data_IF_768801718572
#
_entry.id   IF_768801718572
#
_cell.length_a   1.000
_cell.length_b   1.000
_cell.length_c   1.000
_cell.angle_alpha   90.00
_cell.angle_beta   90.00
_cell.angle_gamma   90.00
#
_symmetry.space_group_name_H-M   'P 1'
#
loop_
_entity.id
_entity.type
_entity.pdbx_description
1 polymer ?
#
# COMPACT_ATOMS: atom_id res chain seq x y z
N UNK A 1 23.79 -3.25 11.11
CA UNK A 1 23.49 -1.89 9.92
C UNK A 1 22.14 -1.42 9.85
N UNK A 2 22.13 -0.74 10.77
CA UNK A 2 20.55 0.25 10.17
C UNK A 2 20.45 0.49 9.13
N UNK A 3 20.15 -0.51 8.19
CA UNK A 3 19.06 0.29 6.74
C UNK A 3 18.57 1.47 7.06
N UNK A 4 18.76 2.66 6.89
CA UNK A 4 18.41 3.98 7.04
C UNK A 4 17.43 3.96 5.49
N UNK A 5 16.18 3.58 5.47
CA UNK A 5 15.42 3.38 4.66
C UNK A 5 14.65 4.71 4.28
N UNK A 6 15.44 5.48 2.99
CA UNK A 6 14.75 6.95 2.71
C UNK A 6 13.39 7.36 2.64
N UNK A 7 12.14 5.87 2.38
CA UNK A 7 10.93 5.53 1.92
C UNK A 7 10.55 5.04 2.92
N UNK A 8 9.06 5.47 3.13
CA UNK A 8 8.75 4.26 3.87
C UNK A 8 7.93 2.77 3.54
N UNK A 9 7.61 2.97 2.24
CA UNK A 9 6.75 2.30 0.76
C UNK A 9 7.20 2.95 -0.14
N UNK A 10 7.63 2.13 -1.50
CA UNK A 10 7.06 2.77 -2.98
C UNK A 10 5.70 1.70 -3.60
N UNK A 11 5.25 3.05 -4.14
CA UNK A 11 4.21 2.20 -4.56
C UNK A 11 4.06 1.90 -6.09
N UNK A 12 4.28 0.85 -6.57
CA UNK A 12 4.23 -0.05 -7.79
C UNK A 12 2.89 0.18 -8.50
N UNK A 13 3.12 0.95 -9.88
CA UNK A 13 1.46 0.22 -10.29
C UNK A 13 1.65 0.65 -11.93
N UNK A 14 1.02 0.52 -12.93
CA UNK A 14 0.31 1.08 -14.01
C UNK A 14 -0.38 2.23 -14.86
N UNK A 15 -0.23 3.19 -15.21
CA UNK A 15 -0.78 3.93 -15.50
C UNK A 15 -2.17 4.26 -15.46
N UNK A 16 -2.76 3.26 -16.08
CA UNK A 16 -4.37 3.47 -16.21
C UNK A 16 -4.29 3.11 -14.43
N UNK A 17 -4.04 2.83 -13.12
CA UNK A 17 -4.35 3.28 -11.94
C UNK A 17 -3.58 4.01 -11.33
N UNK A 18 -3.33 5.26 -11.80
CA UNK A 18 -2.66 6.24 -11.21
C UNK A 18 -3.47 7.15 -10.43
N UNK A 19 -4.91 6.82 -10.70
CA UNK A 19 -5.79 7.68 -9.45
C UNK A 19 -5.96 6.54 -8.13
N UNK A 20 -5.12 5.16 -8.17
CA UNK A 20 -5.05 4.30 -7.07
C UNK A 20 -3.84 4.73 -5.97
N UNK A 21 -2.73 4.96 -6.94
CA UNK A 21 -1.33 5.13 -6.36
C UNK A 21 -1.55 6.45 -5.61
N UNK A 22 -1.93 7.46 -5.68
CA UNK A 22 -2.55 9.13 -5.91
C UNK A 22 -2.91 8.81 -4.21
N UNK A 23 -4.34 7.82 -4.70
CA UNK A 23 -5.17 7.86 -3.38
C UNK A 23 -4.47 7.00 -2.22
N UNK A 24 -3.76 5.99 -2.47
CA UNK A 24 -2.95 5.45 -1.37
C UNK A 24 -1.91 6.29 -1.04
N UNK A 25 -1.14 6.78 -1.34
CA UNK A 25 -0.29 7.27 -1.43
C UNK A 25 -0.28 8.20 -0.35
N UNK A 26 -1.45 9.29 -0.84
CA UNK A 26 -2.31 10.35 0.51
C UNK A 26 -2.59 9.90 1.60
N UNK A 27 -3.32 8.69 1.47
CA UNK A 27 -4.27 8.33 2.52
C UNK A 27 -3.13 7.65 3.69
N UNK A 28 -1.88 7.20 3.44
CA UNK A 28 -1.09 6.90 3.89
C UNK A 28 -0.07 7.73 4.61
N UNK A 29 0.31 8.50 3.94
CA UNK A 29 0.81 9.71 4.28
C UNK A 29 0.15 10.82 5.53
N UNK A 30 -1.00 10.95 5.17
CA UNK A 30 -2.03 11.40 6.29
C UNK A 30 -2.99 10.91 7.30
N UNK A 31 -2.46 9.27 7.39
CA UNK A 31 -2.65 8.42 8.32
C UNK A 31 -2.39 9.27 9.99
N UNK A 32 -3.50 8.87 10.55
CA UNK A 32 -3.14 9.25 11.92
C UNK A 32 -3.05 7.78 12.67
N UNK A 33 -1.83 7.73 13.03
CA UNK A 33 -1.69 6.60 13.82
C UNK A 33 -1.85 6.86 15.50
N UNK A 34 -2.93 5.64 15.81
CA UNK A 34 -3.36 6.15 17.47
C UNK A 34 -2.13 5.92 17.96
N UNK A 35 -2.22 6.97 19.04
CA UNK A 35 -1.42 7.29 20.22
C UNK A 35 -1.21 6.41 21.05
N UNK A 36 -1.94 5.82 21.25
CA UNK A 36 -1.91 4.40 22.37
C UNK A 36 -1.40 3.57 21.70
N UNK A 37 -1.15 2.82 20.48
CA UNK A 37 -0.62 1.85 19.46
C UNK A 37 0.82 2.55 19.25
N UNK A 38 0.88 3.77 19.60
CA UNK A 38 2.69 4.33 19.55
C UNK A 38 3.01 3.71 21.04
N UNK A 39 2.51 3.76 21.93
CA UNK A 39 2.68 3.66 23.30
C UNK A 39 2.95 1.76 23.61
N UNK A 40 2.26 1.02 22.82
CA UNK A 40 2.13 -0.18 22.55
C UNK A 40 2.97 -0.96 21.97
N UNK A 41 3.57 0.08 20.86
CA UNK A 41 4.48 -0.49 20.57
C UNK A 41 5.40 0.77 19.84
N UNK A 42 6.72 1.13 20.82
CA UNK A 42 7.78 2.00 20.52
C UNK A 42 8.42 2.52 19.35
N UNK A 43 8.16 1.13 19.24
CA UNK A 43 9.29 0.98 17.60
C UNK A 43 8.47 1.78 16.21
N UNK A 44 7.32 1.58 16.72
CA UNK A 44 6.37 2.34 15.26
C UNK A 44 6.71 3.62 14.85
N UNK A 45 6.77 3.63 13.60
CA UNK A 45 6.83 5.20 13.23
C UNK A 45 5.68 6.07 13.09
N UNK A 46 6.15 7.56 13.64
CA UNK A 46 4.49 8.32 13.98
C UNK A 46 4.11 9.02 13.14
N UNK A 47 4.11 8.42 11.84
CA UNK A 47 3.97 8.65 10.39
C UNK A 47 4.37 7.71 9.67
N UNK A 48 3.41 7.33 8.27
CA UNK A 48 4.28 6.71 7.29
C UNK A 48 4.34 7.76 5.90
N UNK A 49 5.48 8.02 6.41
CA UNK A 49 6.15 8.90 5.15
C UNK A 49 7.66 8.84 5.47
N UNK A 50 8.39 9.63 4.47
CA UNK A 50 7.93 9.73 3.00
C UNK A 50 7.23 8.43 2.06
N UNK A 51 6.08 8.31 0.87
CA UNK A 51 5.60 7.14 0.71
C UNK A 51 6.00 7.81 -1.13
N UNK A 52 6.51 6.89 -1.72
CA UNK A 52 7.19 6.86 -3.53
C UNK A 52 6.43 6.88 -4.18
N UNK A 53 6.05 7.54 -5.01
CA UNK A 53 5.46 6.98 -5.56
C UNK A 53 6.09 7.59 -7.09
N UNK A 54 5.83 7.43 -8.59
CA UNK A 54 6.11 8.57 -9.59
C UNK A 54 5.29 8.46 -11.15
N UNK A 55 5.00 9.75 -11.54
CA UNK A 55 4.00 9.92 -12.79
C UNK A 55 4.85 9.05 -13.75
N UNK A 56 4.15 8.28 -14.98
CA UNK A 56 5.24 7.29 -15.67
C UNK A 56 5.49 7.87 -17.22
N UNK A 57 5.19 9.46 -17.27
CA UNK A 57 5.57 10.21 -18.17
C UNK A 57 7.43 10.34 -18.81
N UNK A 58 7.51 9.76 -18.21
CA UNK A 58 8.97 9.95 -18.33
C UNK A 58 9.64 9.11 -18.77
N UNK A 59 10.84 8.56 -19.92
CA UNK A 59 11.06 7.18 -20.94
C UNK A 59 12.73 7.91 -20.43
N UNK A 60 13.31 6.90 -20.12
CA UNK A 60 14.91 6.94 -20.28
C UNK A 60 15.39 5.74 -19.34
N UNK A 61 16.86 5.75 -19.39
CA UNK A 61 17.88 5.17 -18.83
C UNK A 61 18.17 5.48 -17.58
N UNK A 62 18.81 6.97 -17.46
CA UNK A 62 19.09 7.71 -16.23
C UNK A 62 17.76 7.30 -15.09
N UNK A 63 16.57 7.51 -15.66
CA UNK A 63 15.42 7.42 -14.73
C UNK A 63 15.44 5.77 -14.44
N UNK A 64 15.21 4.84 -15.05
CA UNK A 64 15.42 3.77 -14.38
C UNK A 64 16.09 3.14 -13.01
N UNK A 65 17.62 3.93 -13.43
CA UNK A 65 18.35 4.14 -12.61
C UNK A 65 18.33 4.75 -11.39
N UNK A 66 17.51 5.76 -11.62
CA UNK A 66 16.93 6.88 -10.28
C UNK A 66 15.67 5.97 -9.56
N UNK A 67 14.68 5.13 -9.79
CA UNK A 67 13.47 4.30 -9.76
C UNK A 67 14.24 2.94 -8.88
N UNK A 68 15.55 3.04 -9.49
CA UNK A 68 15.96 1.53 -8.51
C UNK A 68 16.82 1.66 -7.14
N UNK A 69 17.18 3.13 -7.19
CA UNK A 69 17.58 3.74 -5.86
C UNK A 69 16.74 3.88 -5.36
N UNK A 70 15.58 4.38 -5.61
CA UNK A 70 14.22 4.71 -4.55
C UNK A 70 13.82 3.53 -4.00
N UNK A 71 13.49 2.59 -5.10
CA UNK A 71 12.73 1.27 -4.64
C UNK A 71 13.53 0.01 -3.72
N UNK A 72 14.66 0.50 -3.98
CA UNK A 72 16.11 0.14 -3.16
C UNK A 72 15.80 0.34 -1.76
N UNK A 73 16.07 1.87 -1.80
CA UNK A 73 15.65 2.52 -0.33
C UNK A 73 14.73 2.46 0.41
N UNK A 74 13.38 1.85 -0.15
CA UNK A 74 12.00 1.80 0.19
C UNK A 74 12.10 0.52 1.21
N UNK A 75 11.20 0.48 2.30
CA UNK A 75 11.24 -0.07 3.32
C UNK A 75 10.01 -1.38 2.74
N UNK A 76 8.71 -0.96 2.50
CA UNK A 76 7.86 -1.87 1.84
C UNK A 76 7.86 -1.39 0.32
N UNK A 77 7.10 -2.63 -0.43
CA UNK A 77 6.72 -2.43 -2.22
C UNK A 77 5.34 -2.39 -1.83
N UNK A 78 4.78 -1.70 -2.01
CA UNK A 78 3.06 -1.69 -2.36
C UNK A 78 2.48 -1.72 -4.10
N UNK A 79 2.46 -2.91 -4.27
CA UNK A 79 2.23 -3.49 -6.06
C UNK A 79 0.66 -3.16 -5.68
N UNK A 80 0.21 -2.22 -6.93
CA UNK A 80 -1.42 -2.33 -7.12
C UNK A 80 -1.36 -3.05 -8.22
N UNK A 81 -2.63 -3.97 -8.12
CA UNK A 81 -2.46 -4.99 -8.75
C UNK A 81 -4.18 -4.67 -9.75
N UNK A 82 -3.83 -4.83 -10.90
CA UNK A 82 -5.05 -5.05 -11.90
C UNK A 82 -4.79 -5.82 -13.12
N UNK A 83 -5.71 -6.25 -14.33
CA UNK A 83 -4.78 -6.90 -15.45
C UNK A 83 -3.66 -6.05 -16.44
N UNK A 84 -3.79 -4.42 -16.48
CA UNK A 84 -2.99 -3.77 -16.97
C UNK A 84 -1.52 -3.84 -16.44
N UNK A 85 -1.69 -3.98 -14.57
CA UNK A 85 -0.68 -3.72 -13.77
C UNK A 85 0.69 -5.39 -14.42
N UNK A 86 -0.33 -6.63 -14.46
CA UNK A 86 -0.26 -7.70 -14.65
C UNK A 86 0.53 -8.24 -15.91
N UNK A 87 0.14 -7.41 -17.24
CA UNK A 87 0.77 -7.53 -18.25
C UNK A 87 2.23 -5.93 -18.44
N UNK A 88 2.35 -5.34 -17.20
CA UNK A 88 3.37 -4.14 -17.71
C UNK A 88 4.44 -4.73 -17.04
N UNK A 89 5.94 -4.90 -18.37
CA UNK A 89 6.87 -5.17 -17.81
C UNK A 89 7.78 -4.68 -16.61
N UNK A 90 7.36 -3.83 -16.45
CA UNK A 90 8.51 -2.53 -15.37
C UNK A 90 7.75 -2.78 -13.97
N UNK A 91 6.22 -3.22 -13.85
CA UNK A 91 5.67 -3.32 -12.62
C UNK A 91 6.54 -4.65 -12.04
N UNK A 92 7.02 -5.66 -13.06
CA UNK A 92 7.45 -6.89 -12.87
C UNK A 92 8.63 -7.12 -12.55
N UNK A 93 9.11 -6.01 -13.07
CA UNK A 93 11.08 -5.98 -12.86
C UNK A 93 11.22 -5.23 -11.66
N UNK A 94 9.91 -4.54 -10.72
CA UNK A 94 9.84 -3.74 -9.77
C UNK A 94 9.78 -4.80 -8.82
N UNK A 95 8.91 -5.61 -8.68
CA UNK A 95 8.37 -6.92 -7.73
C UNK A 95 10.16 -7.58 -7.76
N UNK A 96 10.77 -8.08 -9.23
CA UNK A 96 11.53 -8.73 -8.94
C UNK A 96 12.58 -8.04 -8.47
N UNK A 97 13.49 -7.20 -8.62
CA UNK A 97 14.22 -6.09 -8.14
C UNK A 97 14.24 -5.79 -6.24
N UNK A 98 13.02 -6.36 -5.99
CA UNK A 98 12.29 -5.59 -4.79
C UNK A 98 12.82 -7.36 -3.99
N UNK A 99 12.37 -8.64 -4.56
CA UNK A 99 12.64 -10.20 -4.26
C UNK A 99 14.19 -9.90 -4.28
N UNK A 100 14.75 -9.69 -5.13
CA UNK A 100 16.43 -9.87 -5.58
C UNK A 100 17.46 -9.26 -4.18
N UNK A 101 16.69 -8.25 -3.50
CA UNK A 101 17.24 -7.42 -2.62
C UNK A 101 16.59 -8.48 -1.44
N UNK A 102 16.40 -9.36 -1.05
CA UNK A 102 15.96 -10.17 -0.08
C UNK A 102 14.71 -9.53 0.56
N UNK A 103 13.83 -8.95 0.35
CA UNK A 103 12.54 -8.09 0.53
C UNK A 103 11.45 -8.99 0.29
N UNK A 104 11.58 -9.73 -0.57
CA UNK A 104 9.64 -10.29 -1.03
C UNK A 104 9.03 -10.36 0.09
N UNK A 105 9.11 -10.53 1.17
CA UNK A 105 8.58 -10.53 2.88
C UNK A 105 7.52 -9.33 3.26
N UNK A 106 8.13 -8.12 2.37
CA UNK A 106 7.43 -7.18 2.54
C UNK A 106 6.96 -6.78 1.36
N UNK A 107 6.50 -7.14 0.34
CA UNK A 107 5.52 -6.75 -0.54
C UNK A 107 3.99 -7.11 -0.55
N UNK A 108 3.53 -6.12 -0.42
CA UNK A 108 1.97 -6.13 -0.15
C UNK A 108 1.08 -5.66 -1.19
N UNK A 109 0.73 -7.40 -2.22
CA UNK A 109 -0.44 -6.98 -2.97
C UNK A 109 -1.55 -5.99 -2.84
N UNK A 110 -1.98 -5.11 -3.44
CA UNK A 110 -3.04 -3.73 -3.28
C UNK A 110 -4.10 -4.44 -4.20
N UNK A 111 -4.74 -5.04 -4.25
CA UNK A 111 -6.43 -5.55 -5.73
C UNK A 111 -7.11 -4.40 -6.22
N UNK A 112 -7.04 -3.89 -6.97
CA UNK A 112 -8.01 -2.93 -7.70
C UNK A 112 -9.14 -3.21 -8.26
N UNK A 113 -8.64 -4.30 -9.38
CA UNK A 113 -9.58 -4.74 -10.53
C UNK A 113 -8.52 -5.90 -10.82
N UNK A 114 -9.52 -7.72 -11.65
CA UNK A 114 -9.10 -8.48 -11.84
C UNK A 114 -8.90 -9.21 -10.64
N UNK A 115 -8.57 -11.19 -10.96
CA UNK A 115 -8.65 -11.93 -10.40
C UNK A 115 -6.75 -12.60 -9.82
N UNK A 116 -6.24 -12.73 -8.57
CA UNK A 116 -5.42 -13.19 -8.67
C UNK A 116 -5.18 -15.12 -8.93
N UNK A 117 -4.21 -15.42 -9.41
CA UNK A 117 -4.09 -16.53 -10.33
C UNK A 117 -5.38 -17.03 -10.77
N UNK A 118 -5.55 -16.30 -11.53
CA UNK A 118 -6.60 -16.25 -12.91
C UNK A 118 -6.75 -17.62 -13.83
N UNK A 119 -7.86 -18.30 -14.17
CA UNK A 119 -7.17 -19.23 -15.09
C UNK A 119 -7.60 -18.65 -16.90
N UNK A 120 -8.28 -16.98 -16.70
CA UNK A 120 -7.83 -16.86 -17.78
C UNK A 120 -7.26 -15.17 -18.01
N UNK A 121 -6.23 -15.35 -18.84
CA UNK A 121 -4.66 -14.13 -18.65
C UNK A 121 -5.20 -13.08 -18.89
N UNK A 122 -6.48 -12.29 -19.49
CA UNK A 122 -7.07 -11.19 -19.58
C UNK A 122 -7.79 -10.66 -17.81
N UNK A 123 -7.99 -11.40 -17.44
CA UNK A 123 -8.49 -11.17 -15.90
C UNK A 123 -7.20 -11.12 -14.25
N UNK A 124 -6.15 -11.78 -15.07
CA UNK A 124 -4.94 -12.06 -14.03
C UNK A 124 -4.67 -10.37 -13.95
N UNK A 125 -4.50 -10.58 -12.11
CA UNK A 125 -3.78 -9.19 -11.72
C UNK A 125 -2.12 -9.40 -11.15
N UNK A 126 -1.64 -10.16 -10.91
CA UNK A 126 -0.72 -10.06 -10.76
C UNK A 126 0.19 -10.91 -11.40
N UNK A 127 1.19 -9.72 -11.96
CA UNK A 127 2.78 -9.82 -12.90
C UNK A 127 3.21 -11.38 -11.93
N UNK A 128 4.05 -11.72 -13.26
CA UNK A 128 4.74 -13.13 -12.71
C UNK A 128 5.13 -13.61 -11.51
N UNK A 129 6.04 -12.27 -11.44
CA UNK A 129 7.11 -12.78 -10.50
C UNK A 129 6.23 -12.28 -9.32
N UNK A 130 5.22 -11.65 -8.99
CA UNK A 130 4.08 -11.33 -7.78
C UNK A 130 3.15 -12.45 -7.87
N UNK A 131 2.92 -13.32 -8.79
CA UNK A 131 2.34 -14.84 -8.93
C UNK A 131 3.18 -15.82 -8.28
N UNK A 132 4.38 -16.21 -8.79
CA UNK A 132 5.60 -16.98 -8.56
C UNK A 132 5.74 -17.00 -6.52
N UNK A 133 5.81 -16.05 -6.54
CA UNK A 133 6.01 -15.61 -4.87
C UNK A 133 4.85 -15.34 -4.38
N UNK A 134 3.37 -15.30 -4.58
CA UNK A 134 2.45 -15.37 -3.70
C UNK A 134 1.47 -17.15 -3.76
N UNK A 135 2.52 -17.60 -4.39
CA UNK A 135 2.41 -19.58 -4.46
C UNK A 135 2.54 -20.19 -3.93
N UNK A 136 3.83 -19.72 -3.19
CA UNK A 136 5.52 -20.13 -2.75
C UNK A 136 5.32 -19.72 -1.14
N UNK A 137 4.96 -18.17 -0.47
CA UNK A 137 4.74 -17.94 0.46
C UNK A 137 3.40 -17.53 0.68
N UNK A 138 2.77 -17.47 1.67
CA UNK A 138 1.54 -17.13 2.18
C UNK A 138 1.00 -15.71 2.08
N UNK A 139 1.62 -14.99 1.16
CA UNK A 139 1.23 -13.44 0.71
C UNK A 139 -0.24 -12.91 0.34
N UNK A 140 -1.29 -12.65 0.85
CA UNK A 140 -2.10 -12.10 1.43
C UNK A 140 -2.31 -10.87 0.44
N UNK A 141 -3.10 -11.08 -0.80
CA UNK A 141 -3.58 -9.77 -1.54
C UNK A 141 -4.64 -8.83 -0.46
N UNK A 142 -4.04 -7.49 -0.50
CA UNK A 142 -5.37 -6.54 -0.27
C UNK A 142 -6.27 -6.24 -0.80
N UNK A 143 -7.89 -6.51 -1.40
CA UNK A 143 -8.96 -6.42 -2.28
C UNK A 143 -9.70 -5.43 -1.74
N UNK A 144 -9.64 -3.98 -2.27
CA UNK A 144 -9.94 -2.44 -1.62
C UNK A 144 -11.63 -2.50 -2.43
N UNK A 145 -12.14 -4.12 -3.21
CA UNK A 145 -13.57 -3.96 -3.73
C UNK A 145 -14.21 -4.66 -2.85
N UNK A 146 -13.77 -5.06 -1.76
CA UNK A 146 -14.83 -6.20 -0.78
C UNK A 146 -15.64 -5.09 -0.23
N UNK A 147 -16.35 -5.66 0.42
CA UNK A 147 -17.62 -4.77 0.98
C UNK A 147 -17.50 -3.82 2.05
N UNK A 148 -16.10 -4.25 2.82
CA UNK A 148 -15.90 -3.63 3.80
C UNK A 148 -15.42 -1.93 3.49
N UNK A 149 -15.07 -2.06 1.63
CA UNK A 149 -14.36 -1.04 1.19
C UNK A 149 -12.70 -0.52 0.98
N UNK A 150 -12.91 1.01 1.28
CA UNK A 150 -11.57 1.89 0.82
C UNK A 150 -11.24 1.61 2.49
N UNK A 151 -11.41 2.17 3.31
CA UNK A 151 -11.44 2.53 4.51
C UNK A 151 -10.68 1.32 5.04
N UNK A 152 -11.06 -0.43 4.99
CA UNK A 152 -10.94 -1.34 5.80
C UNK A 152 -9.26 -1.77 5.05
N UNK A 153 -9.72 -1.48 3.72
CA UNK A 153 -7.99 -1.87 2.62
C UNK A 153 -6.93 -0.77 3.03
N UNK A 154 -6.93 0.31 3.27
CA UNK A 154 -5.98 1.09 4.32
C UNK A 154 -5.87 0.21 5.53
N UNK A 155 -6.03 0.30 6.24
CA UNK A 155 -6.25 -0.15 7.50
C UNK A 155 -5.33 -1.50 7.23
N UNK A 156 -5.60 -2.30 6.46
CA UNK A 156 -5.39 -3.39 6.34
C UNK A 156 -3.74 -3.70 6.39
N UNK A 157 -3.57 -2.72 5.00
CA UNK A 157 -1.79 -2.06 4.57
C UNK A 157 -0.70 -1.62 5.37
N UNK A 158 -2.13 -1.00 6.15
CA UNK A 158 -1.36 -0.52 7.38
C UNK A 158 -0.97 -1.58 8.59
N UNK A 159 -1.86 -2.36 9.22
CA UNK A 159 -1.28 -3.27 10.20
C UNK A 159 -0.46 -4.57 9.48
N UNK A 160 -0.39 -4.94 8.28
CA UNK A 160 0.85 -5.20 7.46
C UNK A 160 1.78 -4.97 7.73
N UNK A 161 2.16 -3.91 7.31
CA UNK A 161 2.83 -3.02 7.69
C UNK A 161 3.72 -2.74 8.68
N UNK A 162 3.20 -2.54 9.83
CA UNK A 162 3.07 -2.92 11.14
C UNK A 162 3.20 -3.75 12.35
N UNK A 163 3.12 -5.03 11.15
CA UNK A 163 3.06 -6.18 11.94
C UNK A 163 2.19 -6.37 13.13
N UNK A 164 0.89 -5.59 12.90
CA UNK A 164 0.10 -5.44 14.35
C UNK A 164 -1.08 -6.19 13.54
N UNK A 165 -1.70 -6.98 14.43
CA UNK A 165 -3.30 -7.91 14.18
C UNK A 165 -4.21 -6.37 13.96
N UNK A 166 -4.84 -6.51 12.63
CA UNK A 166 -5.81 -5.96 11.70
C UNK A 166 -6.78 -5.46 12.59
N UNK A 167 -8.07 -6.03 13.35
CA UNK A 167 -8.91 -5.61 14.19
C UNK A 167 -8.34 -5.01 15.59
N UNK A 168 -7.15 -4.79 15.77
CA UNK A 168 -6.67 -3.97 17.24
C UNK A 168 -6.57 -2.78 16.37
N UNK A 169 -5.97 -2.57 15.15
CA UNK A 169 -6.11 -1.23 14.55
C UNK A 169 -7.69 -0.82 14.01
N UNK A 170 -7.99 -1.56 13.49
CA UNK A 170 -9.68 -0.72 13.31
C UNK A 170 -10.38 -0.94 14.34
N UNK A 171 -10.51 -1.19 15.17
CA UNK A 171 -10.95 -0.91 16.32
C UNK A 171 -11.13 0.51 16.65
N UNK A 172 -9.80 0.92 16.59
CA UNK A 172 -9.49 2.20 16.85
C UNK A 172 -9.43 3.02 16.08
N UNK A 173 -9.47 2.79 14.96
CA UNK A 173 -9.71 3.82 13.89
C UNK A 173 -11.11 3.82 13.55
N UNK A 174 -11.99 3.19 13.51
CA UNK A 174 -13.10 3.04 13.72
C UNK A 174 -13.82 3.88 15.48
N UNK A 175 -13.33 3.97 16.39
CA UNK A 175 -13.41 4.76 17.31
C UNK A 175 -13.21 5.90 16.93
N UNK A 176 -12.12 5.87 16.50
CA UNK A 176 -11.83 8.06 16.32
C UNK A 176 -12.79 8.63 14.77
N UNK A 177 -12.84 7.55 14.20
CA UNK A 177 -14.07 8.08 12.92
C UNK A 177 -15.21 8.52 13.51
N UNK A 178 -16.21 7.43 14.82
CA UNK A 178 -17.21 7.84 15.12
C UNK A 178 -16.98 9.47 16.16
N UNK A 179 -16.06 9.25 16.43
CA UNK A 179 -15.73 10.44 17.54
C UNK A 179 -15.57 11.66 16.56
N UNK A 180 -15.13 11.53 15.51
CA UNK A 180 -15.27 12.98 14.76
C UNK A 180 -16.18 13.28 13.75
N UNK A 181 -16.70 12.09 13.60
CA UNK A 181 -18.23 12.36 12.70
C UNK A 181 -19.05 13.33 13.91
N UNK A 182 -19.03 12.84 15.36
CA UNK A 182 -19.95 12.71 16.58
C UNK A 182 -19.48 14.69 16.61
N UNK A 183 -18.20 14.88 16.63
CA UNK A 183 -17.90 16.30 16.72
C UNK A 183 -18.24 17.47 15.57
N UNK A 184 -18.48 16.80 13.98
CA UNK A 184 -18.67 17.44 13.63
C UNK A 184 -20.22 17.75 13.15
N UNK A 185 -21.27 16.38 13.74
CA UNK A 185 -22.74 16.40 13.67
C UNK A 185 -23.10 17.77 15.03
N UNK A 186 -22.18 17.56 16.14
CA UNK A 186 -22.48 18.77 17.26
C UNK A 186 -22.04 20.41 16.61
N UNK A 187 -20.97 20.59 15.71
CA UNK A 187 -20.59 22.06 15.68
C UNK A 187 -21.94 21.99 14.12
N UNK A 188 -22.54 21.37 13.43
CA UNK A 188 -23.53 21.45 12.55
C UNK A 188 -25.12 21.76 13.58
N UNK A 189 -25.07 21.87 14.31
CA UNK A 189 -26.21 21.59 15.15
C UNK A 189 -26.17 23.06 15.72
N UNK A 190 -25.11 23.67 16.40
CA UNK A 190 -24.84 24.59 16.44
C UNK A 190 -25.02 25.87 15.24
N UNK A 191 -25.11 25.46 14.01
CA UNK A 191 -25.02 26.43 13.31
C UNK A 191 -26.47 26.62 12.90
N UNK A 192 -27.21 25.54 13.45
CA UNK A 192 -28.47 25.69 13.20
C UNK A 192 -29.64 26.57 13.74
N UNK A 193 -29.54 26.51 14.93
CA UNK A 193 -29.77 27.55 15.99
C UNK A 193 -29.64 28.98 15.79
#
# INVERSE_FOLDING_TARGET
MNEQNSYYAFISYNSADEKWAKWLQHNLEYYHIPSALCKEYPELPKKIRPVFWYKQDLSGTKLKKALNNELSSSKYLIVICSPDSAKADWVNDEVVAFIEQGKGDRIIPFIVAGTPHAKNPDEECFPPALRNLTRDEEIRGIDVRRKEGKSHALVDVIATMFGVRFDVLWQRHERRRKKIRNIWIAIASVFLL
#
